data_IF_307524055389
#
_entry.id   IF_307524055389
#
_cell.length_a   1.000
_cell.length_b   1.000
_cell.length_c   1.000
_cell.angle_alpha   90.00
_cell.angle_beta   90.00
_cell.angle_gamma   90.00
#
_symmetry.space_group_name_H-M   'P 1'
#
loop_
_entity.id
_entity.type
_entity.pdbx_description
1 polymer ?
#
# COMPACT_ATOMS: atom_id res chain seq x y z
N UNK A 1 48.03 -42.92 -34.05
CA UNK A 1 48.60 -42.39 -33.02
C UNK A 1 47.92 -40.55 -33.08
N UNK A 2 47.93 -40.46 -34.35
CA UNK A 2 47.39 -38.32 -34.50
C UNK A 2 45.79 -38.69 -34.47
N UNK A 3 45.00 -39.41 -34.87
CA UNK A 3 43.65 -39.53 -34.18
C UNK A 3 43.35 -39.87 -32.82
N UNK A 4 44.20 -40.62 -32.05
CA UNK A 4 44.36 -40.81 -30.36
C UNK A 4 44.96 -39.13 -30.24
N UNK A 5 45.57 -38.94 -30.58
CA UNK A 5 46.22 -37.10 -29.70
C UNK A 5 45.55 -35.94 -30.42
N UNK A 6 44.29 -36.46 -30.74
CA UNK A 6 43.51 -35.38 -31.53
C UNK A 6 42.17 -35.21 -30.52
N UNK A 7 41.81 -37.00 -30.56
CA UNK A 7 40.78 -37.14 -29.44
C UNK A 7 40.81 -36.61 -28.01
N UNK A 8 42.35 -37.05 -27.65
CA UNK A 8 42.56 -36.47 -26.46
C UNK A 8 42.63 -34.94 -25.98
N UNK A 9 43.26 -34.54 -27.29
CA UNK A 9 42.87 -32.89 -27.64
C UNK A 9 41.53 -32.40 -27.42
N UNK A 10 40.51 -32.99 -28.38
CA UNK A 10 39.47 -32.33 -28.20
C UNK A 10 38.14 -32.39 -26.74
N UNK A 11 38.51 -33.65 -26.09
CA UNK A 11 38.26 -33.86 -24.67
C UNK A 11 38.84 -33.15 -23.90
N UNK A 12 40.43 -32.97 -23.91
CA UNK A 12 40.94 -31.56 -22.45
C UNK A 12 40.29 -30.29 -23.20
N UNK A 13 40.33 -29.71 -24.22
CA UNK A 13 39.31 -28.75 -24.77
C UNK A 13 37.84 -28.43 -24.17
N UNK A 14 37.26 -29.74 -24.67
CA UNK A 14 35.98 -29.77 -23.64
C UNK A 14 35.85 -30.04 -22.16
N UNK A 15 37.32 -29.88 -22.19
CA UNK A 15 37.12 -29.61 -20.45
C UNK A 15 37.62 -28.51 -19.73
N UNK A 16 37.90 -27.75 -20.45
CA UNK A 16 37.92 -26.10 -20.06
C UNK A 16 36.45 -25.55 -20.35
N UNK A 17 35.98 -26.20 -20.86
CA UNK A 17 34.57 -25.35 -21.50
C UNK A 17 33.14 -25.80 -20.36
N UNK A 18 33.59 -27.05 -19.18
CA UNK A 18 32.58 -26.88 -18.15
C UNK A 18 33.15 -26.12 -17.23
N UNK A 19 33.92 -25.59 -16.99
CA UNK A 19 33.52 -24.33 -15.56
C UNK A 19 32.36 -23.75 -15.69
N UNK A 20 31.32 -24.49 -15.12
CA UNK A 20 30.06 -23.79 -15.33
C UNK A 20 29.60 -23.35 -13.67
N UNK A 21 30.39 -23.42 -12.74
CA UNK A 21 30.05 -23.37 -11.50
C UNK A 21 31.06 -22.31 -10.99
N UNK A 22 30.96 -21.44 -11.35
CA UNK A 22 31.56 -20.33 -10.91
C UNK A 22 31.13 -19.33 -10.25
N UNK A 23 29.56 -19.26 -10.40
CA UNK A 23 28.54 -18.32 -10.03
C UNK A 23 27.45 -19.05 -9.10
N UNK A 24 28.07 -20.06 -7.85
CA UNK A 24 27.17 -20.67 -6.66
C UNK A 24 27.21 -19.89 -5.81
N UNK A 25 25.97 -19.61 -5.00
CA UNK A 25 26.12 -18.96 -4.06
C UNK A 25 24.90 -19.71 -2.99
N UNK A 26 25.72 -19.74 -2.07
CA UNK A 26 25.65 -20.56 -0.92
C UNK A 26 24.21 -20.32 0.17
N UNK A 27 22.93 -20.84 -0.02
CA UNK A 27 22.34 -20.69 1.55
C UNK A 27 22.53 -19.96 3.06
N UNK A 28 23.41 -21.15 2.96
CA UNK A 28 24.39 -20.46 4.82
C UNK A 28 25.17 -18.98 4.66
N UNK A 29 25.58 -18.71 3.74
CA UNK A 29 26.27 -17.36 3.08
C UNK A 29 25.41 -16.33 2.71
N UNK A 30 23.92 -16.27 2.10
CA UNK A 30 23.30 -15.17 1.94
C UNK A 30 21.94 -15.05 3.66
N UNK A 31 22.47 -13.86 3.61
CA UNK A 31 21.29 -13.02 4.64
C UNK A 31 19.82 -12.85 3.65
N UNK A 32 18.79 -13.02 3.21
CA UNK A 32 17.39 -13.49 2.81
C UNK A 32 16.74 -11.81 3.63
N UNK A 33 17.17 -11.09 2.94
CA UNK A 33 16.56 -9.52 3.14
C UNK A 33 14.70 -9.53 3.01
N UNK A 34 14.45 -9.44 3.98
CA UNK A 34 12.20 -9.40 4.00
C UNK A 34 11.53 -8.30 3.85
N UNK A 35 12.46 -7.55 4.47
CA UNK A 35 12.05 -5.70 4.97
C UNK A 35 13.65 -5.04 4.77
N UNK A 36 13.25 -3.80 4.22
CA UNK A 36 14.07 -2.46 4.19
C UNK A 36 13.80 -1.19 4.65
N UNK A 37 14.14 -0.57 5.44
CA UNK A 37 14.02 0.36 5.90
C UNK A 37 15.29 1.54 5.52
N UNK A 38 14.63 3.15 4.85
CA UNK A 38 15.65 4.32 4.58
C UNK A 38 14.87 5.23 5.55
N UNK A 39 16.05 5.81 6.01
CA UNK A 39 16.09 7.12 6.80
C UNK A 39 17.32 8.12 6.42
N UNK A 40 16.92 9.44 6.61
CA UNK A 40 17.89 9.82 6.70
C UNK A 40 18.34 10.81 8.02
N UNK A 41 19.69 11.03 7.93
CA UNK A 41 20.28 11.27 9.13
C UNK A 41 21.47 12.25 9.09
N UNK A 42 20.94 13.12 9.21
CA UNK A 42 22.10 14.60 8.73
C UNK A 42 21.63 14.30 7.86
N UNK A 43 23.05 14.43 6.58
CA UNK A 43 23.50 14.20 5.22
C UNK A 43 23.30 12.93 4.69
N UNK A 44 23.51 12.07 5.43
CA UNK A 44 23.82 10.59 5.63
C UNK A 44 22.34 9.67 5.06
N UNK A 45 21.77 8.74 4.21
CA UNK A 45 21.19 7.35 4.33
C UNK A 45 21.31 6.80 5.12
N UNK A 46 20.70 6.05 5.90
CA UNK A 46 20.66 5.11 6.78
C UNK A 46 19.70 4.00 6.57
N UNK A 47 20.16 2.95 6.15
CA UNK A 47 19.59 1.59 5.77
C UNK A 47 19.20 0.63 6.63
N UNK A 48 18.39 0.11 7.07
CA UNK A 48 17.85 -0.71 8.20
C UNK A 48 17.22 -1.66 7.31
N UNK A 49 17.66 -3.38 7.08
CA UNK A 49 17.42 -4.54 6.75
C UNK A 49 17.03 -5.34 8.05
N UNK A 50 15.80 -5.93 7.54
CA UNK A 50 15.52 -7.05 7.97
C UNK A 50 15.83 -8.55 7.56
N UNK A 51 16.74 -9.08 8.27
CA UNK A 51 17.39 -10.72 7.72
C UNK A 51 16.61 -11.76 8.57
N UNK A 52 15.92 -12.83 8.05
CA UNK A 52 15.41 -13.75 8.40
C UNK A 52 16.17 -14.87 8.66
N UNK A 53 15.94 -15.83 10.22
CA UNK A 53 17.08 -16.79 10.59
C UNK A 53 16.30 -17.78 10.10
N UNK A 54 16.62 -18.50 9.24
CA UNK A 54 15.76 -20.06 8.71
C UNK A 54 15.35 -20.67 10.00
N UNK A 55 16.64 -21.13 10.65
CA UNK A 55 16.65 -22.01 11.61
C UNK A 55 16.03 -21.85 12.80
N UNK A 56 15.42 -20.51 13.29
CA UNK A 56 14.19 -19.82 14.19
C UNK A 56 13.03 -19.89 13.77
N UNK A 57 12.42 -19.82 12.32
CA UNK A 57 11.37 -19.81 11.42
C UNK A 57 10.82 -21.11 10.95
N UNK A 58 11.92 -22.20 11.17
CA UNK A 58 10.80 -23.51 11.00
C UNK A 58 11.09 -24.40 12.26
N UNK A 59 11.72 -24.07 13.34
CA UNK A 59 12.25 -24.04 14.69
C UNK A 59 10.62 -23.55 15.74
N UNK A 60 9.01 -24.31 15.20
CA UNK A 60 8.09 -23.43 16.08
C UNK A 60 8.59 -23.73 17.70
N UNK A 61 9.67 -23.84 17.83
CA UNK A 61 9.85 -24.05 19.35
C UNK A 61 9.37 -22.79 19.98
N UNK A 62 8.14 -22.53 20.66
CA UNK A 62 7.94 -21.44 21.63
C UNK A 62 8.91 -21.66 22.87
N UNK A 63 9.41 -20.39 23.32
CA UNK A 63 10.72 -20.57 24.16
C UNK A 63 11.99 -20.34 23.91
N UNK A 64 12.22 -20.29 22.49
CA UNK A 64 13.53 -20.10 21.92
C UNK A 64 13.71 -18.63 22.24
N UNK A 65 15.72 -18.31 22.76
CA UNK A 65 15.60 -16.85 23.36
C UNK A 65 16.42 -15.77 21.64
N UNK A 66 16.36 -16.44 20.89
CA UNK A 66 16.64 -15.83 19.82
C UNK A 66 15.61 -15.06 18.78
N UNK A 67 15.77 -14.07 18.80
CA UNK A 67 14.45 -13.13 17.52
C UNK A 67 14.25 -14.03 16.16
N UNK A 68 12.98 -14.13 15.66
CA UNK A 68 13.47 -15.10 14.15
C UNK A 68 13.77 -14.29 13.49
N UNK A 69 14.11 -13.00 13.03
CA UNK A 69 14.80 -12.23 12.38
C UNK A 69 15.74 -11.07 12.85
N UNK A 70 16.54 -10.41 12.25
CA UNK A 70 17.33 -9.78 13.18
C UNK A 70 17.55 -8.31 12.10
N UNK A 71 17.71 -7.09 12.83
CA UNK A 71 18.14 -5.94 12.19
C UNK A 71 19.09 -5.59 11.72
N UNK A 72 19.60 -5.16 10.79
CA UNK A 72 20.98 -4.32 10.66
C UNK A 72 20.51 -3.39 10.07
N UNK A 73 21.79 -2.24 10.71
CA UNK A 73 21.45 -1.32 10.02
C UNK A 73 23.17 -0.50 9.89
N UNK A 74 22.91 0.57 9.07
CA UNK A 74 24.19 0.77 8.05
C UNK A 74 24.06 2.27 8.14
N UNK A 75 25.22 3.24 7.85
CA UNK A 75 25.03 4.74 7.40
C UNK A 75 26.21 5.28 6.54
N UNK A 76 25.56 5.40 5.00
CA UNK A 76 26.62 5.98 4.04
C UNK A 76 26.00 7.15 3.12
N UNK A 77 27.31 7.98 2.68
CA UNK A 77 26.30 9.04 1.89
C UNK A 77 25.82 8.61 0.52
N UNK A 78 25.63 7.33 0.48
CA UNK A 78 24.87 7.05 -0.44
C UNK A 78 24.02 5.53 0.27
N UNK A 79 23.17 5.36 -0.79
CA UNK A 79 22.25 4.18 -0.32
C UNK A 79 23.04 2.91 -0.58
N UNK A 80 23.44 2.92 -1.62
CA UNK A 80 24.60 1.86 -1.62
C UNK A 80 26.10 1.28 -1.09
N UNK A 81 26.24 2.88 -0.94
CA UNK A 81 27.74 2.75 0.12
C UNK A 81 27.05 2.14 1.70
N UNK A 82 26.26 2.52 2.17
CA UNK A 82 25.51 2.18 3.40
C UNK A 82 24.99 0.72 3.30
N UNK A 83 24.55 -0.23 1.93
CA UNK A 83 23.86 -1.80 2.26
C UNK A 83 25.53 -2.16 1.97
N UNK A 84 26.85 -1.71 0.79
CA UNK A 84 28.18 -2.27 1.18
C UNK A 84 28.58 -2.40 2.71
N UNK A 85 28.79 -1.16 3.37
CA UNK A 85 29.10 -1.29 4.71
C UNK A 85 28.40 -2.01 5.42
N UNK A 86 26.97 -2.19 5.12
CA UNK A 86 26.25 -3.46 6.11
C UNK A 86 27.12 -4.71 6.34
N UNK A 87 28.42 -5.01 5.11
CA UNK A 87 29.05 -6.07 5.23
C UNK A 87 30.18 -5.94 6.35
N UNK A 88 30.00 -4.78 7.01
CA UNK A 88 30.88 -4.95 8.07
C UNK A 88 29.88 -5.65 9.45
N UNK A 89 29.07 -5.64 9.30
CA UNK A 89 28.52 -6.07 10.59
C UNK A 89 27.44 -7.32 10.38
N UNK A 90 27.09 -7.45 9.20
CA UNK A 90 26.56 -8.48 8.52
C UNK A 90 27.17 -9.68 8.32
N UNK A 91 27.28 -11.12 8.64
CA UNK A 91 28.55 -12.22 8.64
C UNK A 91 27.76 -12.96 7.63
N UNK A 92 27.24 -12.32 6.36
CA UNK A 92 26.16 -12.89 5.38
C UNK A 92 26.16 -11.73 4.46
N UNK A 93 26.11 -11.83 3.08
CA UNK A 93 25.81 -10.94 1.86
C UNK A 93 24.56 -10.97 1.71
N UNK A 94 24.11 -9.73 2.15
CA UNK A 94 22.69 -9.27 1.84
C UNK A 94 22.23 -9.53 0.47
N UNK A 95 20.55 -10.50 0.17
CA UNK A 95 20.20 -10.88 -0.56
C UNK A 95 18.88 -10.40 -0.98
N UNK A 96 18.16 -9.69 -1.74
CA UNK A 96 17.36 -8.54 -1.77
C UNK A 96 15.83 -9.23 -2.48
N UNK A 97 16.14 -10.60 -3.32
CA UNK A 97 15.58 -11.03 -4.21
C UNK A 97 13.99 -11.40 -3.40
N UNK A 98 14.13 -11.65 -1.98
CA UNK A 98 13.04 -12.14 -1.36
C UNK A 98 12.45 -10.77 -0.33
N UNK A 99 12.95 -9.37 -0.52
CA UNK A 99 12.40 -8.42 -0.34
C UNK A 99 10.59 -8.42 -0.31
N UNK A 100 9.78 -7.92 1.03
CA UNK A 100 8.44 -7.98 0.90
C UNK A 100 7.73 -6.51 0.94
N UNK A 101 8.46 -5.44 2.24
CA UNK A 101 8.42 -4.47 2.00
C UNK A 101 9.42 -3.22 2.31
N UNK A 102 9.37 -2.65 1.87
CA UNK A 102 10.28 -1.30 1.85
C UNK A 102 9.47 0.03 2.38
N UNK A 103 10.26 0.32 3.29
CA UNK A 103 9.93 1.54 4.18
C UNK A 103 10.23 2.61 4.27
N UNK A 104 10.06 3.89 4.03
CA UNK A 104 10.50 5.34 3.68
C UNK A 104 9.90 5.95 5.20
N UNK A 105 11.22 6.46 5.94
CA UNK A 105 10.88 7.01 6.67
C UNK A 105 10.33 8.76 6.09
N UNK A 106 9.60 9.47 6.94
CA UNK A 106 8.72 10.81 6.56
C UNK A 106 9.56 11.56 6.60
N UNK A 107 11.03 12.06 7.01
CA UNK A 107 11.85 12.60 6.96
C UNK A 107 12.39 12.56 5.51
N UNK A 108 12.82 11.21 5.24
CA UNK A 108 13.64 11.57 4.12
C UNK A 108 12.38 11.55 2.76
N UNK A 109 11.00 11.15 3.33
CA UNK A 109 10.02 11.40 1.95
C UNK A 109 9.49 12.21 2.27
N UNK A 110 10.15 13.49 2.32
CA UNK A 110 9.72 14.69 2.25
C UNK A 110 10.45 15.64 1.84
N UNK A 111 11.90 15.29 2.04
CA UNK A 111 13.17 15.56 1.00
C UNK A 111 13.29 15.03 -0.26
N UNK A 112 13.13 13.58 -0.78
CA UNK A 112 12.29 13.15 -1.78
C UNK A 112 13.35 12.00 -2.14
N UNK A 113 12.60 11.11 -2.46
CA UNK A 113 12.53 9.33 -2.62
C UNK A 113 12.72 9.02 -3.94
N UNK A 114 13.39 10.13 -5.23
CA UNK A 114 13.90 9.50 -6.47
C UNK A 114 14.85 8.65 -6.42
N UNK A 115 16.56 9.58 -5.44
CA UNK A 115 17.41 8.75 -5.69
C UNK A 115 17.06 7.29 -5.37
N UNK A 116 16.40 7.10 -3.90
CA UNK A 116 16.39 6.13 -3.53
C UNK A 116 16.10 4.61 -4.51
N UNK A 117 14.63 5.31 -5.33
CA UNK A 117 13.64 4.49 -6.46
C UNK A 117 14.57 4.40 -7.43
N UNK A 118 15.85 5.40 -7.85
CA UNK A 118 17.11 4.61 -9.00
C UNK A 118 17.51 4.05 -8.68
N UNK A 119 18.07 3.40 -7.55
CA UNK A 119 19.20 2.44 -6.69
C UNK A 119 18.53 1.14 -7.11
N UNK A 120 17.09 1.19 -6.54
CA UNK A 120 16.19 0.01 -6.44
C UNK A 120 15.80 -0.37 -7.95
N UNK A 121 15.62 0.13 -8.64
CA UNK A 121 15.34 -0.05 -10.12
C UNK A 121 16.30 -0.68 -10.50
N UNK A 122 17.49 0.33 -10.47
CA UNK A 122 18.90 -0.31 -11.21
C UNK A 122 19.41 -1.84 -11.02
N UNK A 123 19.23 -1.55 -9.51
CA UNK A 123 20.16 -3.13 -9.05
C UNK A 123 19.63 -4.20 -9.69
N UNK A 124 20.14 -4.94 -10.33
CA UNK A 124 19.32 -6.30 -10.51
C UNK A 124 19.31 -7.46 -9.71
N UNK A 125 19.56 -7.11 -8.16
CA UNK A 125 19.40 -7.72 -7.04
C UNK A 125 17.87 -7.95 -6.58
N UNK A 126 17.17 -7.14 -7.19
CA UNK A 126 15.30 -6.67 -6.83
C UNK A 126 14.67 -7.04 -7.30
N UNK A 127 13.74 -7.66 -6.64
CA UNK A 127 12.51 -7.50 -7.41
C UNK A 127 11.65 -6.72 -7.60
N UNK A 128 10.43 -6.49 -8.32
CA UNK A 128 9.83 -5.04 -8.52
C UNK A 128 8.33 -5.49 -7.76
N UNK A 129 8.51 -6.48 -6.97
CA UNK A 129 7.34 -7.12 -6.31
C UNK A 129 6.80 -7.04 -4.99
N UNK A 130 7.34 -6.39 -4.73
CA UNK A 130 8.00 -5.92 -2.83
C UNK A 130 6.68 -4.43 -3.07
N UNK A 131 6.30 -4.23 -1.56
CA UNK A 131 5.34 -3.56 -1.51
C UNK A 131 6.19 -1.99 -1.04
N UNK A 132 5.65 -0.63 -0.96
CA UNK A 132 6.32 0.36 0.07
C UNK A 132 5.43 0.98 0.53
N UNK A 133 5.93 1.39 1.49
CA UNK A 133 4.76 2.05 2.70
C UNK A 133 6.05 3.53 3.30
N UNK A 134 5.32 4.67 3.69
CA UNK A 134 5.55 5.71 4.49
C UNK A 134 5.51 5.65 6.02
N UNK A 135 6.90 5.19 6.83
CA UNK A 135 6.84 5.91 8.50
C UNK A 135 6.01 6.88 8.95
N UNK A 136 5.02 7.04 9.27
CA UNK A 136 4.63 8.40 9.73
C UNK A 136 4.83 8.79 10.42
N UNK A 137 5.23 9.98 10.97
CA UNK A 137 5.83 10.26 12.52
C UNK A 137 7.18 9.50 13.34
N UNK A 138 7.67 8.93 12.50
CA UNK A 138 8.51 7.53 13.03
C UNK A 138 9.59 7.33 11.84
N UNK A 139 10.69 6.85 12.58
CA UNK A 139 11.91 6.17 11.30
C UNK A 139 11.30 4.77 10.83
N UNK A 140 11.49 5.04 9.49
CA UNK A 140 11.87 3.37 9.14
C UNK A 140 12.01 2.41 9.64
N UNK A 141 13.32 2.77 10.58
CA UNK A 141 14.72 1.94 11.65
C UNK A 141 13.12 1.59 12.61
N UNK A 142 12.75 2.49 12.89
CA UNK A 142 11.81 2.16 14.60
C UNK A 142 10.33 1.26 14.29
N UNK A 143 10.26 1.40 13.07
CA UNK A 143 9.09 0.59 12.63
C UNK A 143 9.28 -0.69 12.49
N UNK A 144 10.80 -0.92 11.50
CA UNK A 144 11.07 -2.17 11.61
C UNK A 144 11.27 -2.81 13.32
N UNK A 145 11.76 -2.10 14.30
CA UNK A 145 11.74 -2.65 15.69
C UNK A 145 10.89 -3.71 16.45
N UNK A 146 9.61 -2.63 16.01
CA UNK A 146 8.59 -3.16 16.95
C UNK A 146 8.24 -4.92 16.49
N UNK A 147 7.81 -5.41 18.02
CA UNK A 147 7.76 -7.19 17.83
C UNK A 147 6.56 -6.71 17.56
N UNK A 148 6.45 -8.13 16.84
CA UNK A 148 4.42 -8.81 16.82
C UNK A 148 4.42 -10.18 17.10
N UNK A 149 3.19 -10.34 17.37
CA UNK A 149 2.76 -11.77 18.27
C UNK A 149 2.04 -12.77 16.68
N UNK A 150 1.81 -12.35 16.20
CA UNK A 150 1.13 -13.71 15.31
C UNK A 150 2.21 -13.83 14.01
N UNK A 151 3.14 -12.63 13.46
CA UNK A 151 4.10 -13.12 12.74
C UNK A 151 5.32 -13.01 13.21
N UNK A 152 5.98 -14.07 13.50
CA UNK A 152 7.47 -13.91 14.56
C UNK A 152 8.28 -12.80 13.77
N UNK A 153 8.42 -12.44 12.21
CA UNK A 153 8.80 -11.62 11.77
C UNK A 153 7.90 -10.45 10.84
N UNK A 154 8.41 -9.34 11.60
CA UNK A 154 7.10 -8.12 11.24
C UNK A 154 7.50 -7.29 10.09
N UNK A 155 8.17 -7.54 9.11
CA UNK A 155 8.64 -7.86 7.33
C UNK A 155 6.64 -8.75 7.05
N UNK A 156 6.72 -9.85 7.41
CA UNK A 156 5.72 -10.92 7.14
C UNK A 156 4.05 -9.98 7.74
N UNK A 157 3.98 -9.25 8.70
CA UNK A 157 3.15 -8.50 9.50
C UNK A 157 2.80 -7.85 8.95
N UNK A 158 3.84 -6.73 8.23
CA UNK A 158 3.39 -5.41 7.45
C UNK A 158 2.85 -6.19 6.07
N UNK A 159 3.50 -6.90 5.48
CA UNK A 159 3.26 -7.04 3.94
C UNK A 159 1.96 -8.06 4.30
N UNK A 160 1.62 -9.03 4.68
CA UNK A 160 0.28 -9.92 5.08
C UNK A 160 -0.89 -8.55 5.39
N UNK A 161 -0.78 -8.22 6.43
CA UNK A 161 -1.62 -7.39 6.81
C UNK A 161 -1.89 -5.81 5.90
N UNK A 162 -0.70 -5.16 5.75
CA UNK A 162 -1.25 -4.27 3.89
C UNK A 162 -2.28 -5.14 2.71
N UNK A 163 -1.62 -6.51 2.32
CA UNK A 163 -2.43 -6.97 1.48
C UNK A 163 -3.80 -7.17 1.88
N UNK A 164 -3.97 -7.66 3.31
CA UNK A 164 -5.49 -7.81 4.14
C UNK A 164 -5.99 -6.50 4.14
N UNK A 165 -5.62 -5.74 4.67
CA UNK A 165 -6.07 -3.93 4.92
C UNK A 165 -6.49 -3.92 2.75
N UNK A 166 -6.06 -4.08 2.30
CA UNK A 166 -6.11 -3.48 0.89
C UNK A 166 -7.98 -4.46 0.34
N UNK A 167 -7.90 -5.56 0.94
CA UNK A 167 -8.68 -6.80 0.05
C UNK A 167 -9.71 -6.07 0.98
N UNK A 168 -10.00 -5.94 2.32
CA UNK A 168 -11.08 -5.94 3.00
C UNK A 168 -11.39 -4.69 4.23
N UNK A 169 -10.47 -3.61 3.81
CA UNK A 169 -10.46 -2.28 4.34
C UNK A 169 -10.11 -1.23 3.29
N UNK A 170 -11.20 -0.58 2.87
CA UNK A 170 -10.52 0.79 1.97
C UNK A 170 -9.93 1.38 2.21
N UNK A 171 -9.60 1.82 3.09
CA UNK A 171 -8.29 3.26 3.23
C UNK A 171 -6.64 2.71 2.59
N UNK A 172 -6.81 1.47 2.21
CA UNK A 172 -5.34 1.26 1.98
C UNK A 172 -4.74 0.78 0.32
N UNK A 173 -3.26 0.61 0.27
CA UNK A 173 -3.42 0.22 -1.10
C UNK A 173 -1.84 -0.04 -1.03
N UNK A 174 -1.94 -1.68 -1.47
CA UNK A 174 -0.69 -2.15 -1.72
C UNK A 174 0.19 -1.70 -3.13
N UNK A 175 1.54 -0.80 -3.08
CA UNK A 175 1.83 -0.35 -4.42
C UNK A 175 3.22 -0.78 -4.57
N UNK A 176 3.51 -1.47 -5.55
CA UNK A 176 5.19 -1.81 -6.08
C UNK A 176 5.88 -1.04 -6.57
N UNK A 177 7.10 -1.49 -6.74
CA UNK A 177 8.50 -0.21 -7.66
C UNK A 177 8.12 -0.10 -8.97
N UNK A 178 7.80 -1.06 -9.81
CA UNK A 178 7.10 -0.47 -10.93
C UNK A 178 5.96 0.58 -11.04
N UNK A 179 4.71 -0.17 -10.15
CA UNK A 179 3.19 1.03 -9.92
C UNK A 179 3.60 2.69 -9.37
N UNK A 180 5.21 2.63 -8.62
CA UNK A 180 5.52 3.67 -8.13
C UNK A 180 6.15 4.75 -8.83
N UNK A 181 7.03 4.05 -9.68
CA UNK A 181 7.74 4.46 -10.98
C UNK A 181 7.23 4.86 -12.02
N UNK A 182 6.08 4.16 -12.67
CA UNK A 182 5.29 4.84 -13.42
C UNK A 182 4.28 5.91 -12.75
N UNK A 183 3.99 5.78 -11.69
CA UNK A 183 3.26 6.98 -11.15
C UNK A 183 4.47 8.50 -11.29
N UNK A 184 5.28 8.51 -10.89
CA UNK A 184 6.63 9.03 -10.49
C UNK A 184 6.68 10.05 -11.80
N UNK A 185 6.87 8.90 -12.86
CA UNK A 185 6.94 9.13 -14.35
C UNK A 185 6.09 10.17 -15.33
N UNK A 186 5.10 9.75 -14.41
CA UNK A 186 3.57 10.74 -14.89
C UNK A 186 4.17 12.35 -15.12
N UNK A 187 3.29 12.78 -15.62
CA UNK A 187 2.98 14.20 -15.93
C UNK A 187 1.65 14.33 -15.67
N UNK A 188 0.81 13.14 -15.67
CA UNK A 188 -0.94 13.53 -15.22
C UNK A 188 -1.12 12.90 -14.06
N UNK A 189 -0.46 12.32 -13.35
CA UNK A 189 -0.80 11.54 -12.16
C UNK A 189 0.76 11.71 -11.29
N UNK A 190 0.59 12.01 -9.54
CA UNK A 190 1.55 11.55 -8.51
C UNK A 190 1.46 10.38 -7.94
N UNK A 191 2.42 10.11 -6.94
CA UNK A 191 1.97 9.05 -6.41
C UNK A 191 1.84 9.22 -5.03
N UNK A 192 0.76 7.90 -4.77
CA UNK A 192 0.61 8.29 -3.13
C UNK A 192 0.56 7.13 -2.81
N UNK A 193 0.94 6.62 -1.42
CA UNK A 193 1.40 5.69 -0.69
C UNK A 193 0.25 5.40 0.33
N UNK A 194 0.52 4.09 0.96
CA UNK A 194 -0.38 3.60 2.40
C UNK A 194 1.02 4.10 3.49
N UNK A 195 0.66 5.38 4.35
CA UNK A 195 1.45 5.24 6.23
C UNK A 195 1.30 4.55 6.96
N UNK A 196 1.90 4.03 7.70
CA UNK A 196 2.27 3.34 8.62
C UNK A 196 2.50 3.95 9.93
N UNK A 197 1.95 3.75 10.96
CA UNK A 197 2.19 4.60 12.23
C UNK A 197 2.42 3.24 13.67
N UNK A 198 3.29 3.71 14.28
CA UNK A 198 3.56 2.64 15.46
C UNK A 198 2.32 3.61 16.58
N UNK A 199 1.27 2.69 17.18
CA UNK A 199 0.36 3.19 18.06
C UNK A 199 0.34 2.39 19.55
N UNK A 200 0.99 3.28 20.55
CA UNK A 200 1.29 2.85 21.83
C UNK A 200 2.75 3.01 22.31
N UNK A 201 2.81 3.20 23.66
CA UNK A 201 4.73 2.85 23.51
C UNK A 201 5.87 2.51 22.76
N UNK A 202 6.57 2.79 21.74
CA UNK A 202 7.78 2.36 20.84
C UNK A 202 8.54 1.75 21.69
N UNK A 203 9.09 1.68 22.83
CA UNK A 203 10.23 1.33 23.51
C UNK A 203 10.20 -0.02 24.40
N UNK A 204 8.31 0.11 24.39
CA UNK A 204 8.04 -1.43 24.92
C UNK A 204 7.50 -2.07 23.52
N UNK A 205 7.58 -1.76 22.66
CA UNK A 205 6.47 -2.45 20.92
C UNK A 205 8.63 -3.21 20.81
N UNK A 206 9.42 -2.51 21.04
CA UNK A 206 10.97 -2.98 20.56
C UNK A 206 11.26 -4.56 21.22
N UNK A 207 10.64 -4.50 22.90
CA UNK A 207 11.15 -5.87 23.57
C UNK A 207 10.41 -6.56 23.35
N UNK A 208 10.59 -7.94 24.28
CA UNK A 208 10.09 -9.27 24.10
C UNK A 208 8.49 -9.19 25.20
N UNK A 209 8.48 -8.15 25.95
CA UNK A 209 7.61 -8.26 26.35
C UNK A 209 5.99 -7.27 26.10
N UNK A 210 6.54 -7.27 24.48
CA UNK A 210 5.30 -6.49 23.74
C UNK A 210 4.53 -7.82 23.40
N UNK A 211 5.29 -8.78 23.26
CA UNK A 211 4.93 -10.25 22.71
C UNK A 211 4.46 -11.62 23.29
N UNK A 212 4.75 -10.86 24.95
CA UNK A 212 4.46 -12.08 25.95
C UNK A 212 3.32 -12.06 26.80
N UNK A 213 2.13 -10.99 26.65
CA UNK A 213 1.11 -10.84 26.75
C UNK A 213 0.29 -11.04 25.95
N UNK A 214 -1.37 -11.05 26.59
CA UNK A 214 -2.29 -11.38 25.06
C UNK A 214 -2.62 -10.19 24.92
N UNK A 215 -2.20 -8.68 25.52
CA UNK A 215 -2.59 -7.12 24.92
C UNK A 215 -0.85 -6.78 24.54
N UNK A 216 -0.78 -6.34 23.42
CA UNK A 216 0.12 -5.88 23.12
C UNK A 216 0.03 -4.23 23.12
N UNK A 217 1.04 -3.72 23.87
CA UNK A 217 1.41 -2.01 24.20
C UNK A 217 1.21 -1.51 23.07
N UNK A 218 2.15 -2.18 22.04
CA UNK A 218 2.51 -1.35 21.19
C UNK A 218 2.26 -1.98 19.98
N UNK A 219 1.63 -1.56 19.04
CA UNK A 219 1.39 -2.30 17.43
C UNK A 219 1.35 -1.23 16.17
N UNK A 220 1.55 -2.27 15.14
CA UNK A 220 2.13 -1.34 13.79
C UNK A 220 0.76 -1.12 13.21
N UNK A 221 0.15 0.06 13.00
CA UNK A 221 -1.55 0.58 12.25
C UNK A 221 -1.04 0.77 10.57
N UNK A 222 -1.68 0.67 9.77
CA UNK A 222 -2.12 1.41 8.72
C UNK A 222 -2.46 2.67 8.75
N UNK A 223 -2.32 3.84 8.33
CA UNK A 223 -3.02 5.01 8.51
C UNK A 223 -2.87 5.65 7.31
N UNK A 224 -4.15 5.55 6.52
CA UNK A 224 -4.47 6.71 5.27
C UNK A 224 -3.27 7.12 3.90
N UNK A 225 -2.85 7.77 2.98
CA UNK A 225 -2.24 7.86 2.45
C UNK A 225 -1.03 9.08 2.42
N UNK A 226 -0.18 8.88 2.19
CA UNK A 226 1.22 9.76 1.95
C UNK A 226 0.86 10.33 0.74
N UNK A 227 0.78 11.95 0.43
CA UNK A 227 0.66 12.01 -1.10
C UNK A 227 1.96 13.33 -1.29
N UNK A 228 2.33 12.75 -2.51
CA UNK A 228 3.16 13.10 -3.03
C UNK A 228 3.43 14.30 -4.32
N UNK A 229 4.39 15.65 -4.45
CA UNK A 229 4.31 15.97 -5.53
C UNK A 229 5.45 15.64 -5.88
N UNK A 230 5.76 15.05 -6.96
CA UNK A 230 6.54 14.51 -7.81
C UNK A 230 7.50 13.32 -6.90
N UNK A 231 8.75 13.64 -6.22
CA UNK A 231 9.04 12.52 -5.73
C UNK A 231 8.90 12.92 -3.67
N UNK A 232 8.46 14.23 -3.56
CA UNK A 232 8.32 14.88 -2.43
C UNK A 232 6.68 14.64 -1.65
N UNK A 233 7.10 14.30 -0.03
CA UNK A 233 5.77 14.21 0.56
C UNK A 233 5.72 15.34 0.83
N UNK A 234 4.41 15.62 0.52
CA UNK A 234 3.72 17.33 0.83
C UNK A 234 2.61 16.82 1.48
N UNK A 235 1.98 15.94 2.00
CA UNK A 235 0.46 15.78 2.85
C UNK A 235 -0.26 14.62 2.90
N UNK A 236 -1.09 14.39 3.94
CA UNK A 236 -1.62 13.27 4.37
C UNK A 236 -3.16 13.12 4.18
N UNK A 237 -3.80 12.12 3.53
CA UNK A 237 -5.56 12.13 3.39
C UNK A 237 -5.12 11.35 4.72
N UNK A 238 -6.51 11.55 5.19
CA UNK A 238 -7.02 11.20 6.74
C UNK A 238 -8.00 9.81 6.27
N UNK A 239 -8.09 8.92 7.07
CA UNK A 239 -8.95 7.55 6.76
C UNK A 239 -10.36 8.05 5.75
N UNK A 240 -10.87 9.20 5.91
CA UNK A 240 -12.16 9.59 5.18
C UNK A 240 -11.97 9.80 3.71
N UNK A 241 -10.81 10.63 3.59
CA UNK A 241 -10.28 10.96 2.58
C UNK A 241 -9.58 9.45 1.46
N UNK A 242 -8.97 8.76 2.26
CA UNK A 242 -8.44 7.53 1.89
C UNK A 242 -9.28 6.88 1.14
N UNK A 243 -10.48 6.69 1.52
CA UNK A 243 -11.60 5.98 1.12
C UNK A 243 -12.13 6.46 0.00
N UNK A 244 -11.86 7.71 -0.02
CA UNK A 244 -12.77 8.60 -1.13
C UNK A 244 -11.81 8.51 -2.65
N UNK A 245 -10.50 8.66 -1.98
CA UNK A 245 -9.34 8.27 -3.27
C UNK A 245 -9.59 6.94 -3.55
N UNK A 246 -9.70 5.60 -2.98
CA UNK A 246 -9.84 4.21 -2.85
C UNK A 246 -10.94 3.89 -4.16
N UNK A 247 -12.43 4.89 -3.82
CA UNK A 247 -13.08 4.43 -4.08
C UNK A 247 -13.46 5.47 -6.12
N UNK A 248 -12.00 6.16 -6.02
CA UNK A 248 -12.07 7.03 -7.15
C UNK A 248 -11.01 5.89 -8.45
N UNK A 249 -10.69 4.98 -7.69
CA UNK A 249 -9.28 3.99 -8.38
C UNK A 249 -10.45 2.55 -8.69
N UNK A 250 -11.79 2.73 -8.04
CA UNK A 250 -12.90 1.75 -8.20
C UNK A 250 -12.20 0.19 -8.24
N UNK A 251 -11.56 -0.13 -6.99
CA UNK A 251 -10.78 -1.19 -7.06
C UNK A 251 -10.89 -1.98 -5.55
N UNK A 252 -11.94 -1.07 -4.70
CA UNK A 252 -11.90 -2.02 -3.53
C UNK A 252 -13.07 -3.01 -3.69
N UNK A 253 -12.79 -3.78 -3.29
CA UNK A 253 -12.92 -5.57 -3.07
C UNK A 253 -14.24 -5.62 -1.94
N UNK A 254 -13.81 -5.28 -0.76
CA UNK A 254 -14.95 -5.14 0.35
C UNK A 254 -14.53 -4.01 1.55
N UNK A 255 -15.45 -3.55 2.08
CA UNK A 255 -15.38 -2.57 2.94
C UNK A 255 -16.82 -2.84 3.90
N UNK A 256 -16.99 -2.22 4.86
CA UNK A 256 -17.97 -1.94 6.05
C UNK A 256 -18.64 -0.19 5.69
N UNK A 257 -19.96 0.20 5.62
CA UNK A 257 -20.15 0.97 5.34
C UNK A 257 -21.57 0.90 6.25
N UNK A 258 -21.81 2.32 7.01
CA UNK A 258 -23.35 2.34 7.39
C UNK A 258 -24.26 3.78 7.58
N UNK A 259 -25.51 3.22 7.27
CA UNK A 259 -26.32 4.46 7.35
C UNK A 259 -27.29 4.26 8.77
N UNK A 260 -27.33 5.79 8.65
CA UNK A 260 -28.13 6.07 10.32
C UNK A 260 -29.20 5.74 10.21
N UNK A 261 -30.22 5.05 10.70
CA UNK A 261 -31.52 5.40 10.87
C UNK A 261 -31.98 7.09 11.40
N UNK A 262 -33.32 6.79 10.99
CA UNK A 262 -34.32 8.25 11.27
C UNK A 262 -34.01 8.12 13.15
N UNK A 263 -34.32 7.18 13.67
CA UNK A 263 -34.30 7.45 15.21
C UNK A 263 -33.06 6.99 15.73
N UNK A 264 -33.04 5.74 16.29
CA UNK A 264 -31.78 5.12 16.87
C UNK A 264 -31.50 3.93 16.22
N UNK A 265 -29.61 3.61 16.04
CA UNK A 265 -29.41 2.43 15.23
C UNK A 265 -28.68 2.80 14.08
N UNK A 266 -28.48 1.93 13.40
CA UNK A 266 -27.52 1.90 12.06
C UNK A 266 -28.21 0.25 11.13
N UNK A 267 -27.74 0.70 10.02
CA UNK A 267 -27.97 -0.64 8.88
C UNK A 267 -26.72 -0.46 8.38
N UNK A 268 -25.73 -1.38 8.60
CA UNK A 268 -24.59 -2.27 8.10
C UNK A 268 -24.76 -2.60 6.76
N UNK A 269 -23.87 -1.94 5.33
CA UNK A 269 -23.58 -2.40 4.67
C UNK A 269 -22.47 -3.15 4.04
N UNK A 270 -22.40 -4.05 3.92
CA UNK A 270 -21.20 -4.85 3.25
C UNK A 270 -21.00 -4.69 1.65
N UNK A 271 -19.77 -3.81 1.26
CA UNK A 271 -19.26 -3.82 0.00
C UNK A 271 -18.91 -5.02 -0.47
N UNK A 272 -19.57 -5.77 -1.50
CA UNK A 272 -19.02 -6.90 -2.31
C UNK A 272 -17.73 -6.61 -3.27
N UNK A 273 -18.15 -5.23 -3.95
CA UNK A 273 -17.35 -5.16 -5.79
C UNK A 273 -17.70 -3.47 -5.63
N UNK A 274 -16.55 -2.83 -6.05
CA UNK A 274 -16.58 -2.10 -7.39
C UNK A 274 -16.06 -1.95 -8.49
N UNK A 275 -16.37 -1.03 -9.09
CA UNK A 275 -15.76 -0.33 -10.21
C UNK A 275 -16.09 1.19 -10.61
N UNK A 276 -14.91 1.87 -11.10
CA UNK A 276 -14.58 3.10 -11.32
C UNK A 276 -14.21 3.18 -12.87
N UNK A 277 -14.37 4.14 -13.35
CA UNK A 277 -14.40 4.76 -14.83
C UNK A 277 -14.64 6.04 -14.74
N UNK A 278 -13.44 6.21 -15.08
CA UNK A 278 -12.51 8.10 -14.84
C UNK A 278 -12.46 8.14 -16.70
N UNK A 279 -12.95 8.99 -17.34
CA UNK A 279 -13.33 10.00 -18.83
C UNK A 279 -12.83 11.10 -18.76
N UNK A 280 -11.76 11.75 -19.40
CA UNK A 280 -11.50 13.50 -19.78
C UNK A 280 -12.51 13.27 -20.74
N UNK A 281 -12.64 14.67 -20.84
CA UNK A 281 -13.22 15.47 -22.05
C UNK A 281 -12.67 17.00 -22.33
N UNK A 282 -12.79 17.25 -22.91
CA UNK A 282 -12.68 18.89 -23.71
C UNK A 282 -14.13 19.46 -23.72
N UNK A 283 -14.41 20.61 -23.21
CA UNK A 283 -15.88 21.51 -23.40
C UNK A 283 -15.39 22.77 -23.18
N UNK A 284 -15.90 23.50 -24.49
CA UNK A 284 -15.32 24.59 -24.81
C UNK A 284 -14.09 24.93 -24.48
N UNK A 285 -12.78 24.38 -24.33
CA UNK A 285 -11.57 24.12 -24.54
C UNK A 285 -10.99 24.30 -23.24
N UNK A 286 -11.86 23.80 -22.12
CA UNK A 286 -11.52 23.59 -20.78
C UNK A 286 -11.60 21.89 -20.35
N UNK A 287 -11.11 21.21 -20.03
CA UNK A 287 -11.05 19.98 -19.23
C UNK A 287 -11.93 19.81 -18.42
N UNK A 288 -12.52 18.44 -18.82
CA UNK A 288 -13.85 18.20 -17.61
C UNK A 288 -13.26 16.50 -17.08
N UNK A 289 -13.98 16.19 -15.84
CA UNK A 289 -13.85 14.85 -15.92
C UNK A 289 -15.16 14.64 -15.73
N UNK A 290 -15.74 13.14 -16.04
CA UNK A 290 -16.57 12.42 -15.79
C UNK A 290 -16.23 11.08 -14.52
N UNK A 291 -16.58 10.87 -13.91
CA UNK A 291 -16.73 9.67 -12.32
C UNK A 291 -17.67 9.05 -12.46
N UNK A 292 -17.98 7.59 -13.57
CA UNK A 292 -18.96 7.15 -12.91
C UNK A 292 -18.93 5.91 -12.12
N UNK A 293 -18.88 5.67 -10.84
CA UNK A 293 -18.68 4.98 -10.16
C UNK A 293 -19.59 3.40 -9.75
N UNK A 294 -19.79 2.75 -9.85
CA UNK A 294 -20.55 1.21 -9.26
C UNK A 294 -20.20 0.70 -8.46
N UNK A 295 -21.14 0.30 -7.79
CA UNK A 295 -20.76 -0.69 -6.17
C UNK A 295 -21.71 -1.93 -5.82
N UNK A 296 -22.02 -2.60 -5.60
CA UNK A 296 -22.35 -4.09 -4.90
C UNK A 296 -22.40 -3.72 -3.35
N UNK A 297 -23.40 -4.14 -3.09
CA UNK A 297 -23.17 -4.85 -1.31
C UNK A 297 -24.81 -5.44 -1.34
N UNK A 298 -24.53 -5.77 0.33
CA UNK A 298 -25.18 -6.53 0.96
C UNK A 298 -25.64 -5.70 2.12
N UNK A 299 -26.94 -5.73 2.69
CA UNK A 299 -26.99 -5.90 4.06
C UNK A 299 -26.87 -6.75 5.16
N UNK A 300 -25.47 -6.12 6.11
CA UNK A 300 -25.07 -7.31 6.73
C UNK A 300 -25.43 -7.17 8.56
N UNK A 301 -26.28 -5.74 8.82
CA UNK A 301 -27.29 -6.19 9.89
C UNK A 301 -28.17 -4.32 10.19
N UNK A 302 -29.11 -4.98 10.38
CA UNK A 302 -30.35 -3.50 11.17
C UNK A 302 -30.29 -4.03 12.59
N UNK A 303 -30.30 -2.60 12.76
CA UNK A 303 -30.47 -2.16 14.26
C UNK A 303 -31.80 -0.91 14.27
N UNK A 304 -32.16 -0.57 13.01
CA UNK A 304 -33.33 0.18 12.92
C UNK A 304 -34.78 -0.21 13.27
N UNK A 305 -35.46 0.32 14.31
CA UNK A 305 -36.85 -0.53 14.31
C UNK A 305 -37.59 -0.16 13.32
N UNK A 306 -38.52 -1.13 12.87
CA UNK A 306 -39.85 -1.14 12.40
C UNK A 306 -39.11 -1.06 10.33
N UNK A 307 -37.74 -1.08 10.03
CA UNK A 307 -37.31 -1.27 8.90
C UNK A 307 -37.71 -2.40 8.56
N UNK A 308 -38.45 -2.70 7.37
CA UNK A 308 -38.68 -3.58 6.41
C UNK A 308 -37.90 -3.60 5.15
N UNK A 309 -37.10 -4.91 5.33
CA UNK A 309 -36.39 -4.61 3.82
C UNK A 309 -37.01 -6.08 2.86
N UNK A 310 -37.93 -6.46 2.78
CA UNK A 310 -38.66 -6.97 1.89
C UNK A 310 -39.19 -6.10 1.21
N UNK A 311 -39.56 -4.72 1.41
CA UNK A 311 -40.61 -3.54 0.68
C UNK A 311 -39.42 -2.90 -0.28
N UNK A 312 -39.59 -3.04 -1.85
CA UNK A 312 -38.59 -2.59 -2.68
C UNK A 312 -38.10 -1.08 -2.13
N UNK A 313 -38.85 -0.22 -1.79
CA UNK A 313 -38.60 1.23 -1.51
C UNK A 313 -37.90 1.47 -0.36
N UNK A 314 -38.00 0.64 0.37
CA UNK A 314 -36.61 0.51 1.74
C UNK A 314 -35.27 0.37 1.17
N UNK A 315 -35.32 -0.66 0.18
CA UNK A 315 -34.07 -0.90 -0.50
C UNK A 315 -33.35 0.20 -1.57
N UNK A 316 -34.14 0.54 -2.41
CA UNK A 316 -33.64 1.85 -3.20
C UNK A 316 -33.39 3.22 -2.29
N UNK A 317 -34.52 3.31 -0.94
CA UNK A 317 -33.69 4.25 -0.05
C UNK A 317 -32.75 4.26 0.23
N UNK A 318 -31.86 3.00 1.00
CA UNK A 318 -30.95 2.55 1.28
C UNK A 318 -29.53 2.81 0.33
N UNK A 319 -29.89 2.39 -0.79
CA UNK A 319 -29.02 2.44 -2.47
C UNK A 319 -28.79 3.87 -2.72
N UNK A 320 -30.00 4.59 -2.71
CA UNK A 320 -29.51 6.13 -2.70
C UNK A 320 -28.38 7.02 -1.13
N UNK A 321 -29.13 6.32 -0.06
CA UNK A 321 -28.48 7.33 0.77
C UNK A 321 -27.09 6.48 1.18
N UNK A 322 -26.53 5.69 0.06
CA UNK A 322 -25.56 4.96 -0.38
C UNK A 322 -24.88 5.72 -1.39
N UNK A 323 -25.23 5.65 -2.31
CA UNK A 323 -25.02 6.86 -3.50
C UNK A 323 -24.73 8.54 -3.04
N UNK A 324 -25.43 9.19 -2.17
CA UNK A 324 -24.88 10.41 -1.67
C UNK A 324 -23.86 9.50 -0.95
N UNK A 325 -23.72 9.17 -0.16
CA UNK A 325 -22.23 8.99 0.67
C UNK A 325 -21.62 8.83 0.26
N UNK A 326 -21.26 7.79 -1.12
CA UNK A 326 -20.22 7.53 -2.18
C UNK A 326 -19.87 8.78 -2.55
N UNK A 327 -20.68 9.89 -3.28
CA UNK A 327 -19.93 11.21 -3.41
C UNK A 327 -20.06 12.19 -2.65
N UNK A 328 -20.30 11.68 -1.32
CA UNK A 328 -19.83 13.31 -0.62
C UNK A 328 -18.53 12.42 -0.49
N UNK A 329 -17.72 11.75 -0.11
CA UNK A 329 -16.58 10.83 0.14
C UNK A 329 -15.77 10.56 -1.05
N UNK A 330 -15.81 10.90 -2.21
CA UNK A 330 -15.49 11.15 -3.57
C UNK A 330 -14.99 12.78 -3.70
N UNK A 331 -16.01 13.75 -3.75
CA UNK A 331 -15.91 15.48 -3.32
C UNK A 331 -14.96 15.59 -2.59
N UNK A 332 -15.09 14.81 -0.90
CA UNK A 332 -14.52 15.56 0.71
C UNK A 332 -12.74 15.20 -0.48
N UNK A 333 -12.27 14.52 -1.00
CA UNK A 333 -11.21 14.08 -1.21
C UNK A 333 -10.37 15.03 -2.44
N UNK A 334 -11.52 14.67 -3.39
CA UNK A 334 -10.73 15.59 -4.54
C UNK A 334 -10.95 17.35 -4.35
N UNK A 335 -11.95 17.89 -3.69
CA UNK A 335 -11.70 18.98 -3.10
C UNK A 335 -10.76 19.36 -2.38
N UNK A 336 -10.04 18.61 -1.05
CA UNK A 336 -8.61 18.81 -0.16
C UNK A 336 -7.67 18.49 -1.50
N UNK A 337 -7.46 17.72 -2.04
CA UNK A 337 -6.26 17.74 -2.56
C UNK A 337 -6.27 18.94 -3.70
N UNK A 338 -7.52 19.47 -4.86
CA UNK A 338 -7.61 20.18 -5.50
C UNK A 338 -7.23 21.61 -4.68
N UNK A 339 -7.42 21.82 -3.57
CA UNK A 339 -7.44 23.33 -2.67
C UNK A 339 -6.29 23.36 -2.02
N UNK A 340 -5.80 22.47 -1.25
CA UNK A 340 -4.82 22.20 -0.30
C UNK A 340 -3.46 21.69 -1.30
N UNK A 341 -3.39 20.80 -1.84
CA UNK A 341 -2.18 20.14 -2.70
C UNK A 341 -1.70 20.58 -3.76
N UNK A 342 -2.73 20.65 -4.62
CA UNK A 342 -2.93 21.22 -6.04
C UNK A 342 -2.17 20.15 -7.05
N UNK A 343 -2.40 18.50 -6.53
CA UNK A 343 -1.49 17.75 -7.05
C UNK A 343 -1.94 16.23 -7.63
N UNK A 344 -2.00 16.30 -8.64
CA UNK A 344 -3.52 15.25 -9.31
C UNK A 344 -2.89 13.63 -9.19
N UNK A 345 -2.91 13.22 -7.66
CA UNK A 345 -3.04 11.92 -7.31
C UNK A 345 -4.05 10.94 -8.01
N UNK A 346 -5.30 11.56 -9.03
CA UNK A 346 -5.70 10.37 -9.11
C UNK A 346 -5.67 10.33 -10.96
N UNK A 347 -5.06 10.59 -11.46
CA UNK A 347 -4.67 10.49 -12.52
C UNK A 347 -6.10 10.99 -13.60
N UNK A 348 -6.24 12.26 -13.55
CA UNK A 348 -7.25 12.98 -14.34
C UNK A 348 -6.41 13.48 -15.50
N UNK A 349 -5.32 14.13 -15.75
CA UNK A 349 -4.11 14.57 -16.66
C UNK A 349 -4.01 13.19 -17.39
N UNK A 350 -3.98 12.03 -17.20
CA UNK A 350 -3.71 10.93 -17.87
C UNK A 350 -5.34 10.43 -18.15
N UNK A 351 -6.82 10.80 -17.67
CA UNK A 351 -7.82 10.57 -18.37
C UNK A 351 -8.02 11.10 -19.62
N UNK A 352 -7.50 13.15 -19.37
CA UNK A 352 -7.11 13.75 -20.77
C UNK A 352 -6.20 13.66 -21.95
N UNK A 353 -5.24 12.94 -21.60
CA UNK A 353 -4.35 12.43 -22.22
C UNK A 353 -4.66 11.28 -23.17
N UNK A 354 -5.46 10.39 -22.54
CA UNK A 354 -6.31 9.64 -23.31
C UNK A 354 -7.35 10.11 -24.19
N UNK A 355 -8.14 10.42 -23.56
CA UNK A 355 -9.08 11.48 -24.36
C UNK A 355 -8.85 12.16 -25.45
N UNK A 356 -7.97 12.92 -25.03
CA UNK A 356 -7.16 14.25 -25.86
C UNK A 356 -6.09 14.51 -25.98
N UNK A 357 -5.40 13.88 -26.60
CA UNK A 357 -3.70 14.44 -26.60
C UNK A 357 -3.36 15.25 -26.99
N UNK A 358 -3.99 15.74 -27.84
CA UNK A 358 -3.18 17.42 -28.54
C UNK A 358 -3.73 18.17 -27.64
N UNK A 359 -4.96 18.27 -26.74
CA UNK A 359 -4.85 19.56 -25.78
C UNK A 359 -3.92 18.88 -24.70
N UNK A 360 -3.78 17.14 -24.18
CA UNK A 360 -2.56 17.38 -23.16
C UNK A 360 -1.32 17.69 -23.81
N UNK A 361 -0.65 17.95 -24.44
CA UNK A 361 0.44 18.17 -25.07
C UNK A 361 0.38 20.02 -24.78
N UNK A 362 -0.22 20.56 -24.66
CA UNK A 362 -0.25 22.31 -24.80
C UNK A 362 -0.72 22.33 -22.80
N UNK A 363 -1.41 21.26 -22.42
CA UNK A 363 -1.31 21.57 -20.69
C UNK A 363 -0.71 21.28 -20.11
N UNK A 364 0.31 19.94 -20.08
CA UNK A 364 0.69 18.87 -19.13
C UNK A 364 1.97 19.47 -18.69
N UNK A 365 2.56 20.68 -18.57
CA UNK A 365 3.44 21.48 -18.26
C UNK A 365 3.20 22.31 -16.86
N UNK A 366 1.69 22.68 -16.99
CA UNK A 366 1.11 23.73 -16.05
C UNK A 366 -0.31 22.96 -15.26
N UNK A 367 -0.31 21.18 -15.66
CA UNK A 367 -1.54 20.57 -15.51
C UNK A 367 -1.78 21.40 -13.74
N UNK A 368 -0.90 20.98 -12.74
CA UNK A 368 -1.40 21.01 -11.58
C UNK A 368 -1.33 22.56 -11.11
N UNK A 369 -0.67 23.64 -11.82
CA UNK A 369 -0.76 24.68 -11.11
C UNK A 369 -2.11 25.50 -11.61
N UNK A 370 -2.56 25.03 -13.18
CA UNK A 370 -3.09 26.01 -13.69
C UNK A 370 -4.74 25.60 -13.86
N UNK A 371 -4.81 23.75 -14.28
CA UNK A 371 -6.07 23.30 -14.83
C UNK A 371 -6.63 22.18 -13.71
N UNK A 372 -5.55 21.63 -12.88
CA UNK A 372 -6.27 20.47 -11.71
C UNK A 372 -7.05 21.53 -10.61
N UNK A 373 -6.69 22.19 -10.20
CA UNK A 373 -7.07 23.14 -9.08
C UNK A 373 -8.96 23.80 -9.30
N UNK A 374 -9.10 24.09 -10.38
CA UNK A 374 -10.46 24.53 -10.71
C UNK A 374 -11.48 23.19 -11.91
N UNK A 375 -10.50 21.97 -12.05
CA UNK A 375 -11.09 21.07 -12.55
C UNK A 375 -12.85 21.00 -12.44
N UNK A 376 -13.34 20.87 -13.07
CA UNK A 376 -15.05 20.38 -13.13
C UNK A 376 -14.96 19.23 -13.27
N UNK A 377 -15.35 18.05 -12.03
CA UNK A 377 -15.88 16.54 -11.63
C UNK A 377 -16.85 16.43 -11.65
N UNK A 378 -17.32 15.73 -12.72
CA UNK A 378 -18.86 15.30 -12.31
C UNK A 378 -19.04 13.81 -12.11
N UNK A 379 -19.50 13.75 -11.01
CA UNK A 379 -19.69 12.02 -10.40
C UNK A 379 -21.12 11.57 -10.39
N UNK A 380 -20.93 10.50 -10.85
CA UNK A 380 -22.23 9.45 -11.07
C UNK A 380 -21.91 8.27 -10.25
N UNK A 381 -23.12 7.76 -9.15
CA UNK A 381 -22.84 6.57 -8.25
C UNK A 381 -24.21 5.87 -8.63
N UNK A 382 -23.82 4.75 -8.89
CA UNK A 382 -24.92 3.57 -9.06
C UNK A 382 -24.57 2.85 -7.78
N UNK A 383 -24.94 2.57 -6.54
CA UNK A 383 -25.49 1.49 -5.75
C UNK A 383 -26.40 0.38 -5.78
N UNK A 384 -25.97 -0.76 -6.10
CA UNK A 384 -27.22 -1.49 -6.09
C UNK A 384 -26.69 -3.04 -4.75
N UNK A 385 -28.29 -2.83 -3.99
CA UNK A 385 -28.32 -4.31 -2.45
C UNK A 385 -28.42 -5.28 -3.93
N UNK A 386 -27.96 -6.05 -3.17
CA UNK A 386 -27.98 -7.55 -4.20
C UNK A 386 -27.83 -8.46 -3.14
N UNK A 387 -28.26 -8.30 -1.49
CA UNK A 387 -28.86 -9.27 -0.55
C UNK A 387 -29.07 -8.79 0.91
N UNK A 388 -30.07 -9.29 1.53
CA UNK A 388 -30.44 -8.46 2.94
C UNK A 388 -30.37 -9.57 4.09
N UNK A 389 -29.12 -10.15 3.59
CA UNK A 389 -28.61 -11.32 4.35
C UNK A 389 -29.61 -12.57 4.73
N UNK A 390 -29.17 -13.70 5.86
CA UNK A 390 -30.48 -14.76 5.52
C UNK A 390 -31.65 -14.84 6.19
N UNK A 391 -32.31 -13.76 6.92
CA UNK A 391 -33.45 -13.44 7.37
C UNK A 391 -33.78 -12.04 6.72
N UNK A 392 -34.81 -11.57 6.75
CA UNK A 392 -35.54 -10.31 6.15
C UNK A 392 -36.01 -9.45 7.27
N UNK A 393 -36.52 -9.67 8.56
CA UNK A 393 -36.77 -9.01 9.93
C UNK A 393 -35.67 -9.90 10.85
N UNK A 394 -35.54 -8.93 11.35
CA UNK A 394 -34.68 -9.11 12.78
C UNK A 394 -35.20 -9.56 13.77
N UNK A 395 -34.70 -10.33 14.70
CA UNK A 395 -35.26 -10.85 15.74
C UNK A 395 -35.15 -10.23 16.80
N UNK A 396 -34.19 -8.90 16.87
CA UNK A 396 -34.71 -7.98 17.55
C UNK A 396 -36.08 -7.08 17.35
N UNK A 397 -36.68 -7.05 16.60
CA UNK A 397 -38.18 -6.34 16.44
C UNK A 397 -39.08 -7.83 17.36
N UNK A 398 -38.99 -8.49 17.55
CA UNK A 398 -39.88 -9.45 18.41
C UNK A 398 -39.54 -9.55 19.97
N UNK A 399 -38.42 -8.88 20.13
CA UNK A 399 -37.76 -9.18 21.60
C UNK A 399 -37.96 -7.32 22.24
N UNK A 400 -38.02 -6.56 21.30
CA UNK A 400 -38.78 -5.54 21.35
C UNK A 400 -40.44 -5.27 21.61
N UNK A 401 -41.21 -5.89 20.90
CA UNK A 401 -42.69 -6.28 20.81
C UNK A 401 -42.94 -6.98 22.36
N UNK A 402 -41.96 -7.70 22.81
CA UNK A 402 -41.97 -8.30 23.96
C UNK A 402 -42.00 -7.16 25.33
N UNK A 403 -41.31 -6.32 24.92
CA UNK A 403 -40.89 -5.58 26.05
C UNK A 403 -41.31 -4.00 26.52
#
# INVERSE_FOLDING_TARGET
MKRILGLLLLTLAASFLLSGCWNRRELNELGIAVAAGVDKVGDKYRLSVQIAIPGQVASKKVGSPQAPATLFTSEGDTLFEAARRMSQSSPRKIYFAHLRMFIIGESLARQGIAEVLDLLFRDHEFRTDFYFAVSKENTAEETLKIMTPIETIPANKLFTSLQTSEKIWSPTKAVTLDELINDLSSKGKHPVLTGLEIRGDKNIGEKKINVENIYTPSHLVYSGFAVFKSDRLIGWLNEKESRGYRLILGDVKSSVNHVKCRDQGKVVLETLRTSAKVKGSMVKSRPHINIRFSAEGNVGSVECSGLDLTKPETIQKLETEMEQMTVRLIETVIQKVQTEYKVDIFGFGEAIRRSNPKAWKSMKEDWDERYFPNLPVHIQVDYHIRRTGTISDSFLNEIRETR
#
